data_IF_169549903808
#
_entry.id   IF_169549903808
#
_cell.length_a   1.000
_cell.length_b   1.000
_cell.length_c   1.000
_cell.angle_alpha   90.00
_cell.angle_beta   90.00
_cell.angle_gamma   90.00
#
_symmetry.space_group_name_H-M   'P 1'
#
loop_
_entity.id
_entity.type
_entity.pdbx_description
1 polymer ?
#
# COMPACT_ATOMS: atom_id res chain seq x y z
N UNK A 1 -2.27 -24.27 6.11
CA UNK A 1 -2.85 -23.01 7.29
C UNK A 1 -2.76 -23.62 8.75
N UNK A 2 -2.50 -25.11 8.65
CA UNK A 2 -2.21 -25.56 9.94
C UNK A 2 -1.41 -25.64 10.34
N UNK A 3 -0.07 -24.96 10.09
CA UNK A 3 1.35 -24.93 10.78
C UNK A 3 0.73 -23.24 11.60
N UNK A 4 0.57 -22.12 10.34
CA UNK A 4 -0.09 -20.91 10.88
C UNK A 4 -0.90 -20.77 11.69
N UNK A 5 -2.12 -21.62 11.90
CA UNK A 5 -2.84 -21.19 12.89
C UNK A 5 -2.51 -21.65 14.60
N UNK A 6 -1.80 -23.34 14.14
CA UNK A 6 -1.02 -23.86 15.15
C UNK A 6 0.00 -22.16 16.15
N UNK A 7 0.68 -21.79 15.48
CA UNK A 7 1.77 -21.21 15.88
C UNK A 7 0.93 -19.92 16.59
N UNK A 8 0.27 -19.29 15.74
CA UNK A 8 -0.53 -18.06 15.86
C UNK A 8 -1.53 -18.31 17.06
N UNK A 9 -2.15 -19.12 17.23
CA UNK A 9 -3.01 -19.76 18.08
C UNK A 9 -4.26 -19.05 16.75
N UNK A 10 -4.28 -18.57 15.99
CA UNK A 10 -5.58 -17.97 15.48
C UNK A 10 -6.43 -19.04 14.34
N UNK A 11 -7.72 -19.16 14.21
CA UNK A 11 -8.15 -20.30 13.10
C UNK A 11 -8.59 -19.28 12.07
N UNK A 12 -7.91 -19.62 10.68
CA UNK A 12 -8.76 -18.89 9.84
C UNK A 12 -8.03 -19.51 8.62
N UNK A 13 -9.24 -19.50 7.24
CA UNK A 13 -8.92 -19.88 6.45
C UNK A 13 -8.28 -19.08 4.91
N UNK A 14 -8.13 -19.96 3.97
CA UNK A 14 -7.35 -18.82 3.08
C UNK A 14 -8.45 -17.90 2.56
N UNK A 15 -9.88 -17.97 2.42
CA UNK A 15 -10.80 -17.42 2.19
C UNK A 15 -11.22 -16.00 3.44
N UNK A 16 -10.58 -16.19 3.99
CA UNK A 16 -10.26 -14.71 5.25
C UNK A 16 -9.02 -14.14 5.20
N UNK A 17 -7.89 -14.78 4.12
CA UNK A 17 -7.15 -13.85 3.77
C UNK A 17 -7.84 -13.07 2.92
N UNK A 18 -8.29 -13.44 1.55
CA UNK A 18 -8.76 -12.71 0.71
C UNK A 18 -9.49 -11.97 0.98
N UNK A 19 -10.64 -11.70 1.95
CA UNK A 19 -11.64 -10.89 2.92
C UNK A 19 -10.91 -10.15 3.59
N UNK A 20 -9.38 -10.38 3.93
CA UNK A 20 -9.18 -9.21 4.96
C UNK A 20 -8.24 -8.11 3.91
N UNK A 21 -7.60 -8.79 2.53
CA UNK A 21 -7.25 -8.33 1.77
C UNK A 21 -8.15 -7.06 0.78
N UNK A 22 -9.69 -7.30 0.81
CA UNK A 22 -10.19 -6.93 0.38
C UNK A 22 -10.96 -5.06 1.52
N UNK A 23 -10.96 -5.65 2.50
CA UNK A 23 -11.37 -4.84 3.39
C UNK A 23 -10.76 -3.97 3.82
N UNK A 24 -8.90 -4.49 3.92
CA UNK A 24 -8.02 -3.34 3.66
C UNK A 24 -8.20 -2.34 2.73
N UNK A 25 -8.01 -2.92 1.43
CA UNK A 25 -8.09 -2.53 0.32
C UNK A 25 -8.98 -1.34 -0.08
N UNK A 26 -10.30 -1.77 0.51
CA UNK A 26 -11.62 -0.75 0.55
C UNK A 26 -11.33 0.30 1.98
N UNK A 27 -10.64 -0.01 2.79
CA UNK A 27 -10.10 0.97 3.92
C UNK A 27 -9.39 1.81 3.69
N UNK A 28 -8.31 1.80 2.29
CA UNK A 28 -7.58 2.48 1.72
C UNK A 28 -8.03 3.50 0.68
N UNK A 29 -9.48 3.42 0.37
CA UNK A 29 -10.01 3.89 -0.95
C UNK A 29 -9.43 3.29 -2.47
N UNK A 30 -9.07 2.38 -2.32
CA UNK A 30 -8.50 1.66 -3.62
C UNK A 30 -9.77 1.76 -4.84
N UNK A 31 -10.07 1.92 -5.32
CA UNK A 31 -10.81 1.58 -6.23
C UNK A 31 -11.29 0.03 -7.07
N UNK A 32 -12.70 0.21 -6.94
CA UNK A 32 -12.95 -1.18 -7.03
C UNK A 32 -12.55 -2.01 -7.86
N UNK A 33 -12.12 -1.33 -9.23
CA UNK A 33 -11.70 -2.38 -10.72
C UNK A 33 -10.31 -2.44 -9.95
N UNK A 34 -9.39 -1.42 -9.55
CA UNK A 34 -7.84 -1.93 -9.10
C UNK A 34 -8.11 -2.89 -8.23
N UNK A 35 -9.03 -2.26 -7.17
CA UNK A 35 -9.03 -4.18 -6.38
C UNK A 35 -9.59 -5.31 -7.34
N UNK A 36 -10.48 -5.63 -7.95
CA UNK A 36 -11.15 -6.40 -8.27
C UNK A 36 -9.92 -7.25 -9.38
N UNK A 37 -8.83 -6.56 -10.13
CA UNK A 37 -7.78 -6.67 -10.86
C UNK A 37 -7.04 -7.73 -10.43
N UNK A 38 -6.71 -6.76 -8.94
CA UNK A 38 -5.56 -7.57 -7.87
C UNK A 38 -6.29 -8.80 -7.69
N UNK A 39 -7.29 -9.02 -7.45
CA UNK A 39 -8.11 -10.03 -6.44
C UNK A 39 -8.27 -10.87 -7.80
N UNK A 40 -8.01 -10.67 -9.24
CA UNK A 40 -7.85 -11.73 -10.53
C UNK A 40 -9.52 -12.09 -10.76
N UNK A 41 -10.54 -10.78 -10.30
CA UNK A 41 -11.78 -11.18 -10.51
C UNK A 41 -12.38 -11.20 -11.90
N UNK A 42 -13.47 -11.75 -12.58
CA UNK A 42 -13.86 -11.73 -13.66
C UNK A 42 -14.65 -10.21 -13.80
N UNK A 43 -14.59 -9.48 -14.38
CA UNK A 43 -15.23 -8.54 -14.67
C UNK A 43 -16.75 -8.30 -16.42
N UNK A 44 -16.80 -9.68 -16.53
CA UNK A 44 -18.14 -9.74 -17.34
C UNK A 44 -18.95 -9.00 -17.48
N UNK A 45 -19.68 -8.31 -18.17
CA UNK A 45 -20.62 -7.65 -18.68
C UNK A 45 -20.96 -5.95 -18.16
N UNK A 46 -19.59 -5.73 -17.48
CA UNK A 46 -19.45 -4.78 -17.22
C UNK A 46 -18.72 -3.60 -18.14
N UNK A 47 -19.77 -2.93 -19.19
CA UNK A 47 -19.16 -1.77 -20.30
C UNK A 47 -17.60 -1.36 -19.67
N UNK A 48 -18.15 -0.68 -18.54
CA UNK A 48 -17.11 0.50 -18.05
C UNK A 48 -15.77 0.18 -17.40
N UNK A 49 -15.81 -1.41 -17.33
CA UNK A 49 -14.48 -2.25 -16.64
C UNK A 49 -14.10 -1.52 -18.59
N UNK A 50 -14.42 -1.80 -19.49
CA UNK A 50 -14.17 -1.91 -20.37
C UNK A 50 -12.82 -0.78 -21.07
N UNK A 51 -13.72 0.84 -20.58
CA UNK A 51 -12.66 1.89 -20.51
C UNK A 51 -11.54 2.23 -19.76
N UNK A 52 -11.67 1.29 -18.45
CA UNK A 52 -10.50 1.17 -17.21
C UNK A 52 -9.39 0.81 -18.19
N UNK A 53 -8.22 1.37 -18.43
CA UNK A 53 -7.14 1.13 -19.17
C UNK A 53 -6.18 -0.06 -17.80
N UNK A 54 -6.14 -1.51 -17.98
CA UNK A 54 -5.65 -2.73 -16.75
C UNK A 54 -4.63 -2.81 -17.26
N UNK A 55 -3.71 -1.00 -16.89
CA UNK A 55 -2.27 -1.54 -16.90
C UNK A 55 -1.37 -1.63 -15.74
N UNK A 56 -0.65 -2.99 -15.58
CA UNK A 56 -0.04 -3.29 -14.64
C UNK A 56 0.91 -1.95 -14.06
N UNK A 57 1.40 -0.82 -14.42
CA UNK A 57 1.52 0.13 -13.94
C UNK A 57 0.74 0.84 -12.64
N UNK A 58 -0.56 1.23 -13.22
CA UNK A 58 -1.53 1.47 -12.13
C UNK A 58 -2.20 0.51 -10.79
N UNK A 59 -1.50 -0.80 -10.84
CA UNK A 59 -1.92 -1.40 -10.45
C UNK A 59 -0.59 -1.44 -8.88
N UNK A 60 0.72 -1.20 -9.11
CA UNK A 60 1.86 -1.04 -8.04
C UNK A 60 1.64 -0.07 -7.01
N UNK A 61 1.28 0.93 -7.15
CA UNK A 61 0.45 2.24 -6.29
C UNK A 61 -0.56 1.04 -5.30
N UNK A 62 -1.24 0.87 -5.81
CA UNK A 62 -2.17 -0.10 -4.80
C UNK A 62 -1.92 -0.96 -4.53
N UNK A 63 -1.19 -1.87 -5.25
CA UNK A 63 -0.45 -3.06 -4.23
C UNK A 63 0.16 -2.82 -3.22
N UNK A 64 0.93 -1.49 -3.47
CA UNK A 64 2.21 -1.02 -2.17
C UNK A 64 1.64 -0.32 -0.82
N UNK A 65 0.67 0.31 -1.38
CA UNK A 65 -0.78 0.55 -0.23
C UNK A 65 -1.26 0.01 0.99
N UNK A 66 -1.79 -0.90 0.12
CA UNK A 66 -1.86 -2.20 1.04
C UNK A 66 -0.88 -2.96 1.60
N UNK A 67 0.19 -3.52 0.72
CA UNK A 67 1.71 -3.71 1.51
C UNK A 67 1.99 -3.09 2.56
N UNK A 68 2.24 -1.65 2.67
CA UNK A 68 2.42 -0.72 3.59
C UNK A 68 1.26 -0.66 4.99
N UNK A 69 0.15 -1.13 4.34
CA UNK A 69 -0.53 -0.82 5.86
C UNK A 69 -0.17 -1.89 6.64
N UNK A 70 -0.26 -3.42 5.71
CA UNK A 70 0.00 -4.78 6.34
C UNK A 70 1.69 -4.88 6.91
N UNK A 71 2.53 -4.23 6.82
CA UNK A 71 3.54 -4.05 7.56
C UNK A 71 3.53 -3.25 8.50
N UNK A 72 2.96 -2.20 8.50
CA UNK A 72 2.43 -1.11 9.25
C UNK A 72 2.06 -1.82 10.58
N UNK A 73 0.74 -2.60 10.46
CA UNK A 73 0.30 -3.65 11.31
C UNK A 73 0.61 -4.06 11.90
N UNK A 74 2.08 -4.79 11.21
CA UNK A 74 3.09 -5.88 12.17
C UNK A 74 4.03 -5.23 12.75
N UNK A 75 4.26 -3.74 12.80
CA UNK A 75 5.40 -3.05 12.95
C UNK A 75 6.44 -3.08 12.14
N UNK A 76 6.61 -3.91 11.37
CA UNK A 76 7.91 -4.21 10.55
C UNK A 76 8.33 -3.21 9.55
N UNK A 77 7.34 -1.78 9.45
CA UNK A 77 8.05 -0.76 9.11
C UNK A 77 7.99 0.42 10.76
N UNK A 78 8.56 1.17 10.76
CA UNK A 78 8.55 2.02 12.00
C UNK A 78 8.13 3.18 11.35
N UNK A 79 7.70 4.32 11.70
CA UNK A 79 7.47 5.44 11.12
C UNK A 79 8.62 6.15 10.73
N UNK A 80 8.82 6.87 9.39
CA UNK A 80 9.99 6.85 9.29
C UNK A 80 10.93 8.08 10.29
N UNK A 81 12.12 8.01 10.93
CA UNK A 81 12.52 8.86 11.50
C UNK A 81 12.56 10.46 10.63
N UNK A 82 11.47 11.31 11.75
CA UNK A 82 11.61 12.84 11.40
C UNK A 82 13.02 13.38 11.23
N UNK A 83 13.45 13.25 9.54
CA UNK A 83 15.00 13.64 9.25
C UNK A 83 14.80 15.57 9.60
N UNK A 84 15.05 15.83 11.02
CA UNK A 84 15.10 17.89 11.21
C UNK A 84 16.08 18.18 10.42
N UNK A 85 15.36 18.67 9.25
CA UNK A 85 15.85 19.53 8.38
C UNK A 85 16.88 20.51 9.01
N UNK A 86 18.37 20.36 8.97
CA UNK A 86 19.46 20.84 9.95
C UNK A 86 19.48 22.80 8.77
N UNK A 87 19.35 23.56 9.66
CA UNK A 87 19.08 25.20 8.99
C UNK A 87 20.76 25.40 8.14
N UNK A 88 20.87 25.71 6.98
CA UNK A 88 21.90 25.73 6.45
C UNK A 88 22.65 26.96 6.93
N UNK A 89 23.71 26.66 7.60
CA UNK A 89 24.60 27.97 8.24
C UNK A 89 24.97 28.70 7.01
N UNK A 90 24.77 29.85 7.04
CA UNK A 90 24.72 31.09 6.51
C UNK A 90 26.48 31.15 5.89
N UNK A 91 26.89 30.67 4.43
CA UNK A 91 28.55 30.96 4.93
C UNK A 91 28.75 31.95 4.53
N UNK A 92 30.06 32.76 4.87
CA UNK A 92 30.11 33.97 5.19
C UNK A 92 30.52 34.38 3.77
N UNK A 93 29.50 35.26 3.40
CA UNK A 93 29.64 36.53 2.21
C UNK A 93 30.53 37.16 2.44
N UNK A 94 31.92 37.20 2.38
CA UNK A 94 32.75 38.23 2.23
C UNK A 94 32.24 39.19 1.40
N UNK A 95 31.84 40.28 1.86
CA UNK A 95 31.90 41.49 1.14
C UNK A 95 33.13 42.71 0.95
N UNK A 96 33.35 42.08 -0.22
CA UNK A 96 34.45 42.61 -0.73
C UNK A 96 34.29 43.96 -1.45
N UNK A 97 34.28 45.53 -0.59
CA UNK A 97 34.19 46.86 -0.85
C UNK A 97 34.86 47.42 -1.87
N UNK A 98 34.26 47.82 -2.76
CA UNK A 98 34.92 48.87 -3.66
C UNK A 98 34.91 50.08 -3.08
#
# INVERSE_FOLDING_TARGET
MANVTKFSGIHFTVHDLRRTFITIAEGLDISAYALKRLMNHKMNGDITAGYIVADVERLRKPMQQITDYFLKCMGAITPTDILTIQPVSKGNFHEERA
#
